data_IF_028338775214
#
_entry.id   IF_028338775214
#
_cell.length_a   1.000
_cell.length_b   1.000
_cell.length_c   1.000
_cell.angle_alpha   90.00
_cell.angle_beta   90.00
_cell.angle_gamma   90.00
#
_symmetry.space_group_name_H-M   'P 1'
#
loop_
_entity.id
_entity.type
_entity.pdbx_description
1 polymer ?
#
# COMPACT_ATOMS: atom_id res chain seq x y z
N UNK A 1 -3.85 -26.84 12.45
CA UNK A 1 -5.32 -26.55 13.26
C UNK A 1 -6.13 -27.55 12.27
N UNK A 2 -6.03 -27.44 10.95
CA UNK A 2 -6.43 -29.35 10.15
C UNK A 2 -6.50 -29.92 10.93
N UNK A 3 -5.06 -30.43 11.30
CA UNK A 3 -5.30 -32.00 11.81
C UNK A 3 -5.91 -32.32 12.92
N UNK A 4 -5.88 -30.81 13.75
CA UNK A 4 -6.61 -30.99 15.47
C UNK A 4 -7.82 -31.09 14.91
N UNK A 5 -8.47 -30.36 13.99
CA UNK A 5 -9.73 -30.41 13.85
C UNK A 5 -10.86 -31.96 13.09
N UNK A 6 -9.79 -32.81 12.24
CA UNK A 6 -9.63 -33.78 11.89
C UNK A 6 -9.49 -34.77 13.30
N UNK A 7 -8.56 -34.46 14.34
CA UNK A 7 -8.87 -35.37 15.39
C UNK A 7 -10.00 -35.51 16.32
N UNK A 8 -10.14 -33.89 15.84
CA UNK A 8 -11.79 -33.94 17.09
C UNK A 8 -13.22 -34.27 16.52
N UNK A 9 -13.30 -34.24 15.09
CA UNK A 9 -13.79 -35.12 14.47
C UNK A 9 -14.16 -36.62 14.69
N UNK A 10 -13.34 -36.98 14.96
CA UNK A 10 -12.78 -38.62 14.95
C UNK A 10 -13.19 -39.05 16.65
N UNK A 11 -12.69 -38.08 17.18
CA UNK A 11 -13.36 -38.42 18.70
C UNK A 11 -14.29 -38.41 18.88
N UNK A 12 -15.50 -37.17 17.96
CA UNK A 12 -17.00 -37.25 17.94
C UNK A 12 -17.31 -38.36 17.27
N UNK A 13 -17.23 -39.06 16.87
CA UNK A 13 -17.52 -39.95 15.30
C UNK A 13 -18.27 -39.05 14.23
N UNK A 14 -17.55 -38.28 13.84
CA UNK A 14 -18.16 -37.46 12.84
C UNK A 14 -17.25 -38.30 11.19
N UNK A 15 -15.92 -38.59 12.25
CA UNK A 15 -14.81 -39.05 10.93
C UNK A 15 -14.37 -40.68 11.69
N UNK A 16 -14.26 -41.44 10.96
CA UNK A 16 -13.82 -42.60 11.24
C UNK A 16 -11.78 -43.16 11.05
N UNK A 17 -11.39 -43.74 11.59
CA UNK A 17 -10.07 -43.59 12.00
C UNK A 17 -9.41 -44.07 10.62
N UNK A 18 -9.57 -44.66 9.38
CA UNK A 18 -9.37 -44.96 8.62
C UNK A 18 -9.42 -43.55 7.59
N UNK A 19 -10.64 -42.78 7.30
CA UNK A 19 -10.59 -41.79 6.70
C UNK A 19 -9.57 -40.66 7.34
N UNK A 20 -9.40 -40.52 9.05
CA UNK A 20 -8.19 -39.66 9.79
C UNK A 20 -7.10 -39.96 8.98
N UNK A 21 -6.61 -41.11 9.00
CA UNK A 21 -5.54 -41.30 8.73
C UNK A 21 -5.00 -41.32 7.07
N UNK A 22 -6.16 -41.13 6.46
CA UNK A 22 -5.56 -40.51 4.89
C UNK A 22 -5.83 -38.90 4.67
N UNK A 23 -6.94 -38.50 5.37
CA UNK A 23 -7.07 -37.01 5.70
C UNK A 23 -5.72 -36.64 6.18
N UNK A 24 -5.50 -36.98 7.26
CA UNK A 24 -4.00 -36.17 7.55
C UNK A 24 -3.05 -36.25 7.08
N UNK A 25 -2.83 -36.68 6.21
CA UNK A 25 -1.54 -37.36 5.34
C UNK A 25 -1.63 -36.85 3.95
N UNK A 26 -2.64 -36.19 3.78
CA UNK A 26 -3.07 -35.54 2.21
C UNK A 26 -2.58 -33.82 2.75
N UNK A 27 -1.80 -33.23 1.73
CA UNK A 27 -1.56 -31.49 1.36
C UNK A 27 -2.48 -30.84 1.76
N UNK A 28 -2.41 -29.98 2.58
CA UNK A 28 -3.51 -28.77 2.00
C UNK A 28 -3.35 -28.06 0.96
N UNK A 29 -4.42 -28.81 -0.19
CA UNK A 29 -5.24 -27.92 -0.91
C UNK A 29 -5.30 -26.85 -0.69
N UNK A 30 -4.42 -25.32 -0.04
CA UNK A 30 -5.08 -24.37 -0.50
C UNK A 30 -5.27 -24.00 -1.86
N UNK A 31 -6.61 -23.98 -2.35
CA UNK A 31 -6.82 -22.83 -2.90
C UNK A 31 -6.54 -21.12 -2.99
N UNK A 32 -5.96 -20.97 -3.15
CA UNK A 32 -5.24 -19.09 -2.75
C UNK A 32 -6.83 -18.87 -3.68
N UNK A 33 -7.77 -18.34 -3.16
CA UNK A 33 -8.38 -17.47 -3.68
C UNK A 33 -8.07 -16.47 -4.12
N UNK A 34 -7.83 -16.28 -5.48
CA UNK A 34 -7.57 -15.07 -6.52
C UNK A 34 -8.55 -14.15 -6.12
N UNK A 35 -8.22 -13.11 -4.94
CA UNK A 35 -9.03 -12.08 -4.56
C UNK A 35 -8.77 -11.88 -5.67
N UNK A 36 -10.17 -11.25 -6.84
CA UNK A 36 -10.20 -11.05 -8.04
C UNK A 36 -9.19 -9.53 -8.06
N UNK A 37 -8.37 -9.46 -8.48
CA UNK A 37 -7.49 -8.49 -8.51
C UNK A 37 -8.20 -6.60 -8.77
N UNK A 38 -7.97 -6.37 -7.75
CA UNK A 38 -8.68 -4.95 -7.78
C UNK A 38 -9.86 -4.34 -7.32
N UNK A 39 -10.29 -5.26 -7.30
CA UNK A 39 -11.99 -4.58 -7.33
C UNK A 39 -12.75 -4.38 -5.56
N UNK A 40 -12.25 -5.01 -4.57
CA UNK A 40 -12.96 -5.63 -3.69
C UNK A 40 -12.33 -5.34 -2.26
N UNK A 41 -11.20 -5.05 -2.44
CA UNK A 41 -10.62 -4.99 -0.81
C UNK A 41 -9.65 -4.00 -0.43
N UNK A 42 -8.71 -3.65 -1.53
CA UNK A 42 -7.19 -2.76 -1.21
C UNK A 42 -7.50 -1.57 -2.07
N UNK A 43 -8.29 -0.46 -1.52
CA UNK A 43 -8.11 0.48 -1.89
C UNK A 43 -8.10 1.81 -0.99
N UNK A 44 -7.37 2.81 -1.21
CA UNK A 44 -7.47 4.31 -0.48
C UNK A 44 -7.97 4.13 0.25
N UNK A 45 -9.69 4.55 -0.82
CA UNK A 45 -11.32 4.74 0.28
C UNK A 45 -11.56 3.86 1.01
N UNK A 46 -11.17 2.59 0.70
CA UNK A 46 -11.79 1.21 2.06
C UNK A 46 -10.62 1.55 3.15
N UNK A 47 -9.43 1.84 3.14
CA UNK A 47 -8.28 1.83 4.15
C UNK A 47 -9.42 3.08 5.05
N UNK A 48 -9.40 4.31 3.99
CA UNK A 48 -9.37 5.71 4.99
C UNK A 48 -11.04 5.57 5.37
N UNK A 49 -11.82 4.74 5.37
CA UNK A 49 -13.30 4.29 5.99
C UNK A 49 -12.84 3.28 7.07
N UNK A 50 -12.51 2.41 7.03
CA UNK A 50 -12.06 1.43 7.64
C UNK A 50 -11.56 2.13 9.40
N UNK A 51 -10.11 2.88 9.21
CA UNK A 51 -9.64 3.75 9.79
C UNK A 51 -10.59 4.95 10.26
N UNK A 52 -11.72 5.25 10.11
CA UNK A 52 -12.45 6.27 10.62
C UNK A 52 -13.82 5.23 11.24
N UNK A 53 -13.94 4.01 10.75
CA UNK A 53 -15.08 3.16 11.15
C UNK A 53 -14.20 2.19 12.56
N UNK A 54 -13.03 2.13 12.65
CA UNK A 54 -12.66 1.52 13.91
C UNK A 54 -13.16 2.64 15.06
N UNK A 55 -12.12 3.96 14.97
CA UNK A 55 -12.74 4.84 15.49
C UNK A 55 -13.94 5.05 16.14
N UNK A 56 -14.90 4.99 15.43
CA UNK A 56 -16.32 5.25 15.61
C UNK A 56 -17.24 3.41 16.42
N UNK A 57 -16.46 2.81 15.98
CA UNK A 57 -16.72 1.54 16.10
C UNK A 57 -16.58 1.35 17.82
N UNK A 58 -15.69 1.73 18.30
CA UNK A 58 -14.72 2.09 19.83
C UNK A 58 -15.70 2.36 20.55
N UNK A 59 -15.66 4.15 19.73
CA UNK A 59 -17.03 5.16 20.85
C UNK A 59 -17.87 4.56 21.04
N UNK A 60 -18.72 3.52 20.20
CA UNK A 60 -19.93 3.06 20.52
C UNK A 60 -20.16 1.48 20.90
N UNK A 61 -19.05 1.18 21.68
CA UNK A 61 -18.61 -0.59 21.80
C UNK A 61 -19.56 -1.44 20.40
N UNK A 62 -19.03 -1.10 19.32
CA UNK A 62 -19.82 -1.82 18.40
C UNK A 62 -18.58 -2.83 17.94
N UNK A 63 -18.49 -3.97 17.39
CA UNK A 63 -17.21 -4.59 16.71
C UNK A 63 -17.56 -4.59 15.16
N UNK A 64 -16.60 -3.80 14.45
CA UNK A 64 -16.63 -3.77 13.00
C UNK A 64 -16.59 -5.21 12.18
N UNK A 65 -16.56 -6.32 12.78
CA UNK A 65 -16.31 -7.58 11.76
C UNK A 65 -17.28 -8.69 12.11
N UNK A 66 -17.46 -8.53 13.43
CA UNK A 66 -19.05 -9.21 14.30
C UNK A 66 -20.22 -8.96 14.17
N UNK A 67 -20.61 -7.58 14.22
CA UNK A 67 -21.65 -7.12 14.32
C UNK A 67 -22.53 -6.60 13.20
N UNK A 68 -21.76 -7.18 11.99
CA UNK A 68 -22.99 -7.65 11.20
C UNK A 68 -22.86 -6.08 10.17
N UNK A 69 -22.13 -4.92 10.12
CA UNK A 69 -22.48 -3.80 9.96
C UNK A 69 -22.84 -3.77 8.26
N UNK A 70 -23.98 -2.60 7.96
CA UNK A 70 -23.96 -1.75 6.41
C UNK A 70 -23.24 -0.50 6.48
N UNK A 71 -22.30 -0.41 5.65
CA UNK A 71 -21.48 0.39 5.63
C UNK A 71 -22.06 1.20 4.47
N UNK A 72 -22.79 2.65 3.95
CA UNK A 72 -23.57 3.61 3.14
C UNK A 72 -22.28 4.90 2.85
N UNK A 73 -21.57 4.79 1.90
CA UNK A 73 -20.94 5.80 1.30
C UNK A 73 -21.66 6.89 0.38
N UNK A 74 -21.14 8.34 0.52
CA UNK A 74 -21.46 9.17 -0.40
C UNK A 74 -20.79 8.88 -2.00
N UNK A 75 -19.99 7.94 -2.00
CA UNK A 75 -18.67 7.81 -3.62
C UNK A 75 -20.09 7.26 -4.50
N UNK A 76 -19.44 7.93 -5.97
CA UNK A 76 -20.17 7.70 -6.78
C UNK A 76 -19.41 6.96 -7.63
N UNK A 77 -19.50 5.64 -7.80
CA UNK A 77 -18.67 4.27 -8.24
C UNK A 77 -18.29 4.79 -9.75
N UNK A 78 -19.09 5.50 -10.37
CA UNK A 78 -19.04 5.75 -12.20
C UNK A 78 -17.57 7.05 -12.13
N UNK A 79 -17.93 7.52 -10.93
CA UNK A 79 -17.03 9.01 -11.41
C UNK A 79 -15.99 8.33 -10.47
N UNK A 80 -15.62 7.82 -9.31
CA UNK A 80 -14.85 7.36 -9.05
C UNK A 80 -13.57 6.57 -10.33
N UNK A 81 -14.35 5.81 -10.71
CA UNK A 81 -13.84 4.63 -11.82
C UNK A 81 -13.04 5.77 -12.74
N UNK A 82 -13.67 6.97 -13.18
CA UNK A 82 -13.44 8.21 -14.20
C UNK A 82 -11.98 8.51 -13.58
N UNK A 83 -12.33 9.07 -12.38
CA UNK A 83 -11.20 9.56 -11.75
C UNK A 83 -9.71 8.35 -11.71
N UNK A 84 -9.95 7.45 -10.90
CA UNK A 84 -8.96 6.46 -11.13
C UNK A 84 -8.23 6.16 -12.59
N UNK A 85 -8.88 6.10 -13.72
CA UNK A 85 -8.34 6.14 -14.76
C UNK A 85 -7.85 7.57 -15.44
N UNK A 86 -8.06 8.86 -14.93
CA UNK A 86 -7.44 9.89 -15.46
C UNK A 86 -6.21 10.16 -14.60
N UNK A 87 -6.24 10.20 -13.18
CA UNK A 87 -5.62 10.27 -12.23
C UNK A 87 -3.83 9.22 -13.23
N UNK A 88 -4.45 8.31 -13.46
CA UNK A 88 -3.80 6.65 -13.90
C UNK A 88 -2.86 7.43 -15.17
N UNK A 89 -3.55 8.03 -15.97
CA UNK A 89 -3.00 8.60 -17.42
C UNK A 89 -2.67 9.59 -16.81
N UNK A 90 -3.35 10.57 -16.27
CA UNK A 90 -2.33 11.79 -16.23
C UNK A 90 -1.03 11.33 -15.54
N UNK A 91 -0.53 10.81 -14.56
CA UNK A 91 0.23 10.48 -13.88
C UNK A 91 1.41 9.70 -14.37
N UNK A 92 0.89 9.23 -15.25
CA UNK A 92 2.22 8.28 -16.65
C UNK A 92 2.33 9.72 -17.48
N UNK A 93 1.68 10.54 -17.76
CA UNK A 93 2.58 11.29 -18.65
C UNK A 93 2.85 11.94 -17.68
N UNK A 94 3.04 12.77 -16.73
CA UNK A 94 3.89 13.37 -15.93
C UNK A 94 5.20 12.53 -15.44
N UNK A 95 5.33 11.37 -14.88
CA UNK A 95 6.13 10.86 -15.00
C UNK A 95 7.21 10.75 -16.14
N UNK A 96 6.68 10.54 -17.45
CA UNK A 96 7.65 10.78 -18.14
C UNK A 96 8.04 11.61 -18.69
N UNK A 97 7.63 13.28 -18.76
CA UNK A 97 8.09 14.23 -18.27
C UNK A 97 9.01 14.26 -16.92
N UNK A 98 9.23 13.90 -16.19
CA UNK A 98 9.99 14.11 -14.89
C UNK A 98 10.95 12.86 -15.62
N UNK A 99 11.14 12.00 -15.92
CA UNK A 99 12.29 11.68 -16.20
C UNK A 99 12.90 12.07 -17.46
N UNK A 100 12.36 12.90 -18.58
CA UNK A 100 13.15 13.73 -18.95
C UNK A 100 13.71 14.71 -18.88
N UNK A 101 12.89 15.62 -17.71
CA UNK A 101 13.88 16.57 -17.39
C UNK A 101 15.29 16.18 -16.66
N UNK A 102 14.60 14.83 -15.33
CA UNK A 102 15.74 14.80 -14.67
C UNK A 102 16.73 13.75 -15.00
N UNK A 103 16.50 13.05 -16.17
CA UNK A 103 17.10 11.67 -17.06
C UNK A 103 17.87 10.95 -15.60
N UNK A 104 19.38 10.78 -15.44
CA UNK A 104 20.13 10.13 -14.21
C UNK A 104 19.99 11.05 -12.99
N UNK A 105 20.03 12.18 -13.16
CA UNK A 105 20.04 13.12 -11.73
C UNK A 105 18.91 12.46 -10.85
N UNK A 106 19.60 12.78 -9.85
CA UNK A 106 18.77 12.62 -8.47
C UNK A 106 18.28 13.91 -8.14
N UNK A 107 16.56 13.84 -8.07
CA UNK A 107 15.75 15.19 -7.98
C UNK A 107 15.91 15.52 -6.46
N UNK A 108 16.73 14.95 -5.31
CA UNK A 108 15.82 15.36 -4.27
C UNK A 108 17.25 16.14 -3.88
N UNK A 109 16.37 17.56 -3.23
CA UNK A 109 16.86 18.79 -2.78
C UNK A 109 16.53 19.03 -0.89
N UNK A 110 16.99 19.94 -0.20
CA UNK A 110 16.52 19.86 1.12
C UNK A 110 15.61 21.41 0.61
N UNK A 111 14.91 22.51 1.66
CA UNK A 111 14.16 23.59 1.11
C UNK A 111 15.57 24.55 0.94
N UNK A 112 17.04 24.66 1.55
CA UNK A 112 18.00 25.44 0.73
C UNK A 112 18.63 24.86 -0.40
N UNK A 113 17.37 24.24 -0.99
CA UNK A 113 18.08 23.37 -2.43
C UNK A 113 19.84 23.06 -2.78
N UNK A 114 20.12 22.31 -1.30
CA UNK A 114 21.19 21.52 -1.56
C UNK A 114 20.74 19.70 -1.94
N UNK A 115 21.74 19.19 -2.47
CA UNK A 115 21.32 17.98 -2.58
C UNK A 115 21.32 17.21 -1.69
N UNK A 116 20.50 16.03 -1.67
CA UNK A 116 20.29 15.32 0.18
C UNK A 116 20.50 14.00 -0.49
N UNK A 117 21.18 13.08 -0.25
CA UNK A 117 21.15 11.48 -0.48
C UNK A 117 19.90 11.11 -0.01
N UNK A 118 18.81 11.00 -0.64
CA UNK A 118 17.55 9.95 -0.22
C UNK A 118 17.75 8.70 -0.07
N UNK A 119 18.42 8.33 -0.58
CA UNK A 119 18.54 6.72 -0.64
C UNK A 119 18.87 6.49 0.54
N UNK A 120 20.20 7.27 0.93
CA UNK A 120 20.96 6.66 2.25
C UNK A 120 19.91 7.15 3.31
N UNK A 121 19.03 8.35 3.57
CA UNK A 121 17.94 8.78 4.62
C UNK A 121 17.15 7.79 4.86
N UNK A 122 16.60 6.77 3.38
CA UNK A 122 15.92 5.88 3.85
C UNK A 122 15.82 5.06 4.05
N UNK A 123 17.23 4.34 4.01
CA UNK A 123 17.81 3.26 3.97
C UNK A 123 17.84 2.99 5.58
N UNK A 124 17.98 4.80 5.89
CA UNK A 124 18.48 4.15 7.74
C UNK A 124 17.14 4.34 8.76
N UNK A 125 15.84 4.78 8.05
CA UNK A 125 14.51 4.79 8.45
C UNK A 125 13.51 3.66 8.50
N UNK A 126 14.32 2.82 7.52
CA UNK A 126 13.73 1.21 7.21
C UNK A 126 13.84 0.62 8.59
N UNK A 127 12.84 -0.03 9.29
CA UNK A 127 12.54 -1.14 10.53
C UNK A 127 13.99 -2.07 10.61
N UNK A 128 14.13 -2.66 9.58
CA UNK A 128 15.26 -3.92 8.95
C UNK A 128 16.51 -3.08 9.20
N UNK A 129 16.78 -1.97 9.26
CA UNK A 129 18.31 -1.32 9.19
C UNK A 129 18.37 -1.37 10.82
N UNK A 130 17.80 -1.33 11.77
CA UNK A 130 18.16 -1.01 13.45
C UNK A 130 17.91 -2.73 13.79
N UNK A 131 17.52 -3.58 13.29
CA UNK A 131 18.20 -4.95 13.50
C UNK A 131 19.04 -5.36 12.82
N UNK A 132 19.53 -5.11 11.92
CA UNK A 132 20.71 -5.10 10.67
C UNK A 132 22.01 -4.44 11.91
N UNK A 133 21.78 -3.40 12.41
CA UNK A 133 22.96 -2.69 13.33
C UNK A 133 23.38 -3.40 14.46
N UNK A 134 21.94 -4.22 15.22
CA UNK A 134 22.41 -4.99 16.46
C UNK A 134 22.83 -6.18 15.70
N UNK A 135 22.69 -7.20 14.21
CA UNK A 135 23.11 -7.72 14.19
C UNK A 135 24.37 -8.40 13.22
N UNK A 136 25.20 -7.16 13.32
CA UNK A 136 26.55 -6.84 12.90
C UNK A 136 27.47 -5.73 13.21
N UNK A 137 26.87 -5.02 14.89
CA UNK A 137 27.65 -4.88 15.63
C UNK A 137 27.84 -3.36 15.03
N UNK A 138 26.96 -2.81 14.59
CA UNK A 138 26.82 -1.74 13.35
C UNK A 138 28.40 -1.52 12.13
N UNK A 139 28.73 -2.68 11.83
CA UNK A 139 29.67 -2.78 10.47
C UNK A 139 28.89 -2.41 9.38
N UNK A 140 29.12 -1.88 8.88
CA UNK A 140 28.42 -0.79 7.79
C UNK A 140 28.63 -1.93 6.64
N UNK A 141 29.61 -2.04 6.46
CA UNK A 141 30.19 -2.81 5.20
C UNK A 141 29.30 -3.98 4.95
N UNK A 142 28.81 -4.52 5.78
CA UNK A 142 27.97 -5.90 6.04
C UNK A 142 26.57 -5.86 5.73
N UNK A 143 26.10 -4.25 6.36
CA UNK A 143 24.78 -3.91 6.02
C UNK A 143 24.26 -3.42 5.00
N UNK A 144 25.61 -2.45 4.20
CA UNK A 144 25.75 -2.33 2.81
C UNK A 144 25.30 -3.08 1.86
N UNK A 145 26.35 -4.56 2.08
CA UNK A 145 26.28 -5.84 1.02
C UNK A 145 24.65 -6.33 1.49
N UNK A 146 24.31 -6.17 2.21
CA UNK A 146 22.73 -6.86 2.66
C UNK A 146 21.83 -6.04 1.79
N UNK A 147 21.81 -4.34 2.03
CA UNK A 147 21.03 -3.52 1.12
C UNK A 147 21.31 -3.67 -0.31
N UNK A 148 22.33 -3.87 -0.86
CA UNK A 148 22.94 -4.28 -2.33
C UNK A 148 22.45 -5.40 -2.72
N UNK A 149 22.65 -6.45 -2.20
CA UNK A 149 22.19 -8.02 -2.61
C UNK A 149 21.16 -8.11 -3.44
N UNK A 150 21.22 -8.00 -4.75
CA UNK A 150 20.23 -8.42 -5.71
C UNK A 150 19.13 -9.59 -5.41
N UNK A 151 17.65 -9.37 -5.56
CA UNK A 151 16.88 -10.62 -5.65
C UNK A 151 15.66 -10.05 -6.49
N UNK A 152 14.95 -11.22 -7.05
CA UNK A 152 13.72 -10.77 -7.48
C UNK A 152 12.37 -10.27 -6.78
N UNK A 153 12.24 -9.17 -7.70
CA UNK A 153 11.00 -8.46 -6.73
C UNK A 153 10.01 -8.08 -8.31
N UNK A 154 9.07 -7.87 -7.84
CA UNK A 154 8.00 -7.64 -8.83
C UNK A 154 7.60 -5.81 -8.28
N UNK A 155 7.82 -4.81 -9.28
CA UNK A 155 7.87 -3.34 -9.39
C UNK A 155 7.15 -3.21 -9.69
N UNK A 156 6.28 -1.88 -9.19
CA UNK A 156 5.18 -1.18 -10.24
C UNK A 156 5.62 -0.34 -11.81
N UNK A 157 4.92 -0.64 -12.92
CA UNK A 157 5.45 0.56 -13.47
C UNK A 157 3.87 0.97 -14.53
N UNK A 158 3.79 2.08 -15.08
CA UNK A 158 2.84 2.69 -15.22
C UNK A 158 2.22 1.64 -16.60
N UNK A 159 3.04 1.28 -17.25
CA UNK A 159 3.06 -0.31 -18.22
C UNK A 159 2.88 -1.46 -17.90
N UNK A 160 2.05 -1.72 -16.94
CA UNK A 160 2.22 -2.75 -15.61
C UNK A 160 3.34 -2.95 -15.21
N UNK A 161 3.30 -3.76 -14.23
CA UNK A 161 4.06 -4.42 -13.07
C UNK A 161 4.74 -5.33 -13.89
N UNK A 162 6.12 -5.46 -13.28
CA UNK A 162 7.42 -6.16 -14.34
C UNK A 162 8.10 -6.71 -12.34
N UNK A 163 8.68 -7.93 -13.05
CA UNK A 163 9.35 -8.69 -12.18
C UNK A 163 10.86 -7.76 -12.41
N UNK A 164 11.31 -7.79 -11.57
CA UNK A 164 13.50 -7.45 -11.90
C UNK A 164 14.20 -7.78 -10.76
N UNK A 165 15.19 -7.95 -11.57
CA UNK A 165 16.33 -8.20 -10.17
C UNK A 165 17.10 -6.80 -9.50
N UNK A 166 16.22 -6.50 -8.57
CA UNK A 166 16.40 -5.42 -7.92
C UNK A 166 17.44 -5.50 -6.52
N UNK A 167 18.56 -4.92 -6.01
CA UNK A 167 18.89 -4.71 -4.21
C UNK A 167 17.38 -3.78 -3.73
N UNK A 168 17.51 -3.40 -2.38
CA UNK A 168 16.59 -3.17 -1.72
C UNK A 168 17.15 -1.28 -2.09
N UNK A 169 18.47 -1.27 -2.05
CA UNK A 169 18.79 0.01 -2.93
C UNK A 169 18.11 0.80 -3.83
N UNK A 170 18.62 -0.24 -5.11
CA UNK A 170 17.91 -0.03 -6.49
C UNK A 170 16.56 0.26 -6.11
N UNK A 171 15.57 -0.67 -5.13
CA UNK A 171 14.00 -0.44 -5.05
C UNK A 171 13.78 1.20 -4.07
N UNK A 172 14.47 1.66 -3.75
CA UNK A 172 14.64 2.59 -2.52
C UNK A 172 14.35 4.20 -3.57
N UNK A 173 16.01 3.83 -4.73
CA UNK A 173 15.61 4.85 -5.54
C UNK A 173 15.01 4.89 -6.72
N UNK A 174 14.50 3.58 -7.03
CA UNK A 174 13.46 3.49 -7.90
C UNK A 174 11.87 4.47 -7.72
N UNK A 175 11.43 3.79 -6.44
CA UNK A 175 10.12 4.43 -5.91
C UNK A 175 10.08 5.85 -5.67
N UNK A 176 11.74 6.19 -5.18
CA UNK A 176 11.68 7.54 -4.48
C UNK A 176 11.89 8.67 -5.71
N UNK A 177 12.09 8.00 -7.11
CA UNK A 177 11.58 8.95 -8.62
C UNK A 177 10.23 8.85 -8.72
N UNK A 178 9.40 7.86 -8.18
CA UNK A 178 7.58 7.55 -9.02
C UNK A 178 6.70 8.44 -8.04
N UNK A 179 6.45 9.56 -9.19
CA UNK A 179 5.62 10.74 -8.69
C UNK A 179 4.05 9.94 -8.20
N UNK A 180 3.83 10.97 -7.22
CA UNK A 180 2.14 10.37 -6.47
C UNK A 180 1.40 11.06 -6.31
N UNK A 181 0.24 11.25 -6.30
CA UNK A 181 -1.15 12.20 -6.20
C UNK A 181 -2.38 12.12 -5.55
N UNK A 182 -2.73 12.78 -4.98
CA UNK A 182 -4.11 12.73 -4.35
C UNK A 182 -5.13 13.20 -5.19
N UNK A 183 -6.73 12.68 -5.14
CA UNK A 183 -7.25 13.65 -5.77
C UNK A 183 -8.73 13.33 -4.94
N UNK A 184 -9.78 14.15 -4.50
CA UNK A 184 -11.18 13.86 -4.37
C UNK A 184 -11.51 15.16 -4.82
N UNK A 185 -13.15 14.68 -4.87
CA UNK A 185 -14.03 15.33 -5.09
C UNK A 185 -15.89 15.77 -4.61
N UNK A 186 -16.11 16.55 -3.91
CA UNK A 186 -16.90 16.91 -3.39
C UNK A 186 -18.20 17.63 -3.75
N UNK A 187 -19.24 17.31 -3.48
CA UNK A 187 -20.63 18.11 -3.63
C UNK A 187 -20.75 19.41 -3.13
N UNK A 188 -20.54 20.72 -3.91
CA UNK A 188 -20.42 22.12 -2.96
C UNK A 188 -21.60 22.20 -2.26
N UNK A 189 -22.97 21.87 -2.54
CA UNK A 189 -23.82 21.99 -1.65
C UNK A 189 -24.23 21.32 -0.42
N UNK A 190 -23.38 19.79 -0.56
CA UNK A 190 -24.07 18.73 0.87
C UNK A 190 -22.63 18.42 1.54
N UNK A 191 -21.35 18.93 0.78
CA UNK A 191 -19.83 18.34 1.50
C UNK A 191 -20.20 17.10 1.37
N UNK A 192 -21.04 16.18 0.24
CA UNK A 192 -20.65 15.02 0.11
C UNK A 192 -19.65 14.76 -0.58
N UNK A 193 -18.54 13.54 -0.68
CA UNK A 193 -17.67 13.13 -1.44
C UNK A 193 -18.01 12.31 -2.10
N UNK A 194 -17.75 12.39 -3.20
CA UNK A 194 -17.94 11.82 -4.63
C UNK A 194 -17.18 10.98 -5.17
N UNK A 195 -16.15 11.00 -4.80
CA UNK A 195 -14.41 10.39 -5.07
C UNK A 195 -13.25 10.59 -4.27
N UNK A 196 -12.31 9.39 -4.12
CA UNK A 196 -11.54 9.22 -3.26
C UNK A 196 -10.36 8.05 -3.68
N UNK A 197 -9.40 9.14 -4.59
CA UNK A 197 -8.02 8.49 -5.01
C UNK A 197 -7.44 9.18 -4.44
N UNK A 198 -6.61 8.08 -3.36
CA UNK A 198 -5.28 8.47 -2.26
C UNK A 198 -4.40 8.56 -3.18
N UNK A 199 -3.89 7.91 -4.01
CA UNK A 199 -2.51 7.33 -4.69
C UNK A 199 -2.75 6.75 -6.47
N UNK A 200 -1.54 6.77 -6.89
CA UNK A 200 -1.67 5.72 -8.10
C UNK A 200 -2.07 4.20 -7.96
N UNK A 201 -1.38 3.92 -7.21
CA UNK A 201 -1.67 2.25 -7.07
C UNK A 201 -1.60 1.76 -5.64
N UNK A 202 -2.51 1.42 -5.46
CA UNK A 202 -2.71 0.69 -3.46
C UNK A 202 -1.93 -0.29 -3.30
N UNK A 203 -1.33 -1.09 -3.80
CA UNK A 203 -0.94 -2.37 -3.60
C UNK A 203 0.76 -1.88 -3.48
N UNK A 204 1.19 -1.09 -3.95
CA UNK A 204 2.51 -0.15 -3.69
C UNK A 204 2.48 0.80 -3.47
N UNK A 205 2.03 1.64 -3.00
CA UNK A 205 1.91 2.78 -2.79
C UNK A 205 0.98 2.78 -1.65
N UNK A 206 1.22 3.17 -0.02
CA UNK A 206 -0.39 2.85 0.86
C UNK A 206 -0.39 4.61 1.51
N UNK A 207 0.50 5.15 1.71
CA UNK A 207 0.42 6.28 1.52
C UNK A 207 -1.08 7.30 0.91
N UNK A 208 -1.86 7.42 1.79
CA UNK A 208 -2.82 8.41 1.01
C UNK A 208 -2.87 9.50 1.03
N UNK A 209 -2.48 10.18 -0.15
CA UNK A 209 -2.14 11.78 -0.37
C UNK A 209 -3.43 12.49 -0.12
N UNK A 210 -4.67 12.20 -0.19
CA UNK A 210 -5.97 13.01 0.09
C UNK A 210 -5.87 13.24 1.56
N UNK A 211 -5.35 12.08 2.86
CA UNK A 211 -5.52 12.48 4.07
C UNK A 211 -4.64 12.62 4.78
N UNK A 212 -3.63 11.67 4.36
CA UNK A 212 -2.46 11.42 5.24
C UNK A 212 -1.00 12.68 4.78
N UNK A 213 -0.78 12.72 3.20
CA UNK A 213 0.11 13.83 2.86
C UNK A 213 0.15 14.95 3.67
N UNK A 214 0.93 15.73 4.37
CA UNK A 214 1.54 16.91 4.51
C UNK A 214 2.29 17.80 3.73
N UNK A 215 1.77 18.90 2.88
CA UNK A 215 2.49 19.83 2.12
C UNK A 215 1.79 21.52 2.26
N UNK A 216 2.94 21.91 2.28
CA UNK A 216 3.07 23.66 2.33
C UNK A 216 2.03 23.61 1.52
N UNK A 217 0.76 24.69 1.87
CA UNK A 217 -0.41 24.76 1.07
C UNK A 217 -0.47 26.04 -0.23
N UNK A 218 0.87 26.82 -0.11
CA UNK A 218 0.94 27.77 -0.49
C UNK A 218 -0.34 28.45 -1.20
N UNK A 219 -0.11 28.79 -2.33
CA UNK A 219 -1.57 29.48 -3.24
C UNK A 219 -2.44 29.19 -3.32
N UNK A 220 -2.80 27.60 -3.09
CA UNK A 220 -3.69 26.87 -2.85
C UNK A 220 -4.67 27.21 -1.79
N UNK A 221 -4.14 28.27 -0.58
CA UNK A 221 -4.97 28.50 0.65
C UNK A 221 -5.50 29.54 0.06
N UNK A 222 -5.55 30.13 -0.87
CA UNK A 222 -6.16 31.33 -0.99
C UNK A 222 -7.67 31.51 -1.08
N UNK A 223 -8.48 30.38 -1.67
CA UNK A 223 -10.07 30.52 -1.45
C UNK A 223 -10.06 30.55 -0.02
N UNK A 224 -9.42 30.40 1.49
CA UNK A 224 -9.71 30.37 2.42
C UNK A 224 -9.52 32.16 3.00
N UNK A 225 -8.45 32.36 2.25
CA UNK A 225 -8.31 33.86 2.93
C UNK A 225 -8.87 34.56 2.45
N UNK A 226 -9.94 34.57 0.93
CA UNK A 226 -10.59 35.79 0.33
C UNK A 226 -12.52 35.17 0.72
#
# INVERSE_FOLDING_TARGET
RRNTVLSQMNKYNFLNKDSLSLLVKQPLQLKEGKMKDGSDGDSYLRAAVDKYLEKWCEENNIDLYEDGLKIYTTIDSKLQGYAEEAVKNQMKILQKRFYNVWGNEDPWEDSERKKVDYPERAKKNLPIYALLQKKYNNNTDSIDAYFNKKKEMRIFSYNGDRDTLFSTMDSIRYYGKIMNTGMMTMEPKSGKIKVWVGGIDHKFFKDDHVNQAKRQAGSTFKPFAY
#
